data_IF_708250468254
#
_entry.id   IF_708250468254
#
_cell.length_a   1.000
_cell.length_b   1.000
_cell.length_c   1.000
_cell.angle_alpha   90.00
_cell.angle_beta   90.00
_cell.angle_gamma   90.00
#
_symmetry.space_group_name_H-M   'P 1'
#
loop_
_entity.id
_entity.type
_entity.pdbx_description
1 polymer ?
#
# COMPACT_ATOMS: atom_id res chain seq x y z
N UNK A 1 -36.72 3.08 -2.25
CA UNK A 1 -35.71 3.70 -1.29
C UNK A 1 -35.56 5.47 -1.55
N UNK A 2 -36.47 6.17 -0.03
CA UNK A 2 -36.50 7.47 -0.15
C UNK A 2 -34.96 7.75 -0.22
N UNK A 3 -34.52 9.49 -0.60
CA UNK A 3 -33.23 10.00 -0.72
C UNK A 3 -32.58 11.17 0.61
N UNK A 4 -31.90 10.89 1.54
CA UNK A 4 -31.29 11.74 2.36
C UNK A 4 -31.88 13.30 2.32
N UNK A 5 -31.79 13.65 1.30
CA UNK A 5 -32.60 15.62 1.41
C UNK A 5 -33.68 15.47 1.55
N UNK A 6 -35.04 14.59 0.58
CA UNK A 6 -36.07 14.21 1.12
C UNK A 6 -36.72 14.10 2.59
N UNK A 7 -35.56 13.27 3.07
CA UNK A 7 -36.21 12.45 3.99
C UNK A 7 -35.53 13.64 5.43
N UNK A 8 -34.67 14.77 5.01
CA UNK A 8 -34.61 15.82 5.66
C UNK A 8 -35.13 16.86 5.97
N UNK A 9 -36.20 17.21 4.51
CA UNK A 9 -37.10 17.94 4.08
C UNK A 9 -38.58 17.66 5.36
N UNK A 10 -38.93 16.30 5.00
CA UNK A 10 -39.80 16.06 5.49
C UNK A 10 -40.22 15.91 7.00
N UNK A 11 -38.96 15.44 7.58
CA UNK A 11 -38.66 15.67 9.60
C UNK A 11 -38.28 16.93 9.86
N UNK A 12 -37.54 18.11 9.01
CA UNK A 12 -37.60 19.52 9.33
C UNK A 12 -39.18 20.24 9.56
N UNK A 13 -39.94 20.05 8.70
CA UNK A 13 -41.64 19.79 8.60
C UNK A 13 -42.56 19.70 10.05
N UNK A 14 -42.21 18.13 9.92
CA UNK A 14 -43.53 17.77 10.62
C UNK A 14 -42.70 17.22 11.91
N UNK A 15 -41.42 17.40 12.05
CA UNK A 15 -40.62 17.13 14.21
C UNK A 15 -40.14 17.94 14.67
N UNK A 16 -38.91 18.20 13.91
CA UNK A 16 -37.97 19.23 14.52
C UNK A 16 -36.76 19.70 13.22
N UNK A 17 -36.54 21.12 13.80
CA UNK A 17 -35.80 21.18 12.76
C UNK A 17 -34.21 20.65 13.04
N UNK A 18 -33.68 20.53 11.99
CA UNK A 18 -32.21 19.67 12.24
C UNK A 18 -31.59 20.58 13.32
N UNK A 19 -31.06 21.66 13.55
CA UNK A 19 -30.56 21.86 14.66
C UNK A 19 -30.79 21.69 16.09
N UNK A 20 -31.83 20.95 16.14
CA UNK A 20 -32.55 20.20 17.32
C UNK A 20 -32.25 18.88 17.31
N UNK A 21 -31.61 17.76 16.39
CA UNK A 21 -31.77 16.45 16.38
C UNK A 21 -30.64 16.05 17.35
N UNK A 22 -30.83 15.43 17.90
CA UNK A 22 -29.35 14.60 18.47
C UNK A 22 -28.78 13.78 17.54
N UNK A 23 -27.60 13.53 17.59
CA UNK A 23 -26.84 12.77 17.11
C UNK A 23 -26.42 11.39 17.17
N UNK A 24 -28.01 10.95 17.73
CA UNK A 24 -27.60 9.61 18.29
C UNK A 24 -28.11 8.79 17.13
N UNK A 25 -27.95 7.77 17.09
CA UNK A 25 -28.25 6.33 16.40
C UNK A 25 -29.41 5.33 16.03
N UNK A 26 -30.07 5.61 17.43
CA UNK A 26 -31.58 5.64 18.40
C UNK A 26 -32.65 6.34 17.23
N UNK A 27 -33.43 5.78 17.48
CA UNK A 27 -35.04 6.22 16.60
C UNK A 27 -35.45 6.91 17.84
N UNK A 28 -35.60 8.23 17.77
CA UNK A 28 -36.16 9.47 19.15
C UNK A 28 -37.48 8.96 19.29
N UNK A 29 -37.95 8.62 21.08
CA UNK A 29 -39.04 8.06 21.50
C UNK A 29 -40.30 9.16 21.08
N UNK A 30 -40.35 10.47 20.85
CA UNK A 30 -41.09 11.24 20.74
C UNK A 30 -41.08 11.58 19.17
N UNK A 31 -40.74 10.77 18.25
CA UNK A 31 -40.72 10.84 16.96
C UNK A 31 -42.67 10.28 16.45
N UNK A 32 -43.11 11.05 15.41
CA UNK A 32 -43.99 10.82 15.41
C UNK A 32 -44.44 9.39 14.92
N UNK A 33 -45.43 8.53 14.86
CA UNK A 33 -45.28 7.14 14.95
C UNK A 33 -46.04 6.81 13.49
N UNK A 34 -45.82 7.73 12.47
CA UNK A 34 -46.51 7.60 10.68
C UNK A 34 -45.37 6.61 10.53
N UNK A 35 -45.49 5.71 9.42
CA UNK A 35 -44.64 5.04 8.40
C UNK A 35 -43.87 5.79 7.36
N UNK A 36 -44.31 6.97 6.96
CA UNK A 36 -43.46 7.68 6.15
C UNK A 36 -42.10 8.64 7.31
N UNK A 37 -42.33 8.73 8.33
CA UNK A 37 -41.69 9.46 9.16
C UNK A 37 -40.56 8.75 9.81
N UNK A 38 -40.89 7.36 10.04
CA UNK A 38 -39.72 6.23 10.32
C UNK A 38 -39.18 6.34 9.73
N UNK A 39 -39.86 5.77 8.29
CA UNK A 39 -39.05 5.42 6.66
C UNK A 39 -37.70 6.78 7.03
N UNK A 40 -38.07 7.84 6.92
CA UNK A 40 -37.20 9.27 6.59
C UNK A 40 -36.01 8.98 7.68
N UNK A 41 -36.79 8.69 9.34
CA UNK A 41 -35.39 8.67 10.27
C UNK A 41 -34.55 7.47 9.94
N UNK A 42 -34.94 6.51 9.24
CA UNK A 42 -34.46 4.99 9.15
C UNK A 42 -33.25 5.64 8.43
N UNK A 43 -33.61 6.38 6.92
CA UNK A 43 -32.43 7.02 6.35
C UNK A 43 -31.39 7.53 6.83
N UNK A 44 -31.74 8.78 7.79
CA UNK A 44 -30.82 9.38 8.53
C UNK A 44 -30.04 8.91 9.42
N UNK A 45 -30.44 8.00 10.11
CA UNK A 45 -29.83 7.25 10.96
C UNK A 45 -28.68 6.15 10.18
N UNK A 46 -29.12 5.79 8.84
CA UNK A 46 -28.36 4.93 7.69
C UNK A 46 -26.92 5.84 7.18
N UNK A 47 -27.28 6.90 6.97
CA UNK A 47 -26.34 8.09 6.70
C UNK A 47 -25.45 8.12 8.11
N UNK A 48 -25.99 8.48 9.05
CA UNK A 48 -25.20 9.02 10.25
C UNK A 48 -24.60 7.30 10.46
N UNK A 49 -24.59 6.59 10.31
CA UNK A 49 -23.96 5.57 10.34
C UNK A 49 -22.84 4.82 9.62
N UNK A 50 -22.83 5.26 8.19
CA UNK A 50 -22.18 5.47 7.23
C UNK A 50 -20.93 6.96 7.67
N UNK A 51 -21.33 7.58 7.90
CA UNK A 51 -20.75 9.29 8.12
C UNK A 51 -19.81 8.69 9.54
N UNK A 52 -20.24 8.11 10.57
CA UNK A 52 -19.61 7.83 11.98
C UNK A 52 -18.63 6.51 11.58
N UNK A 53 -18.56 5.67 10.65
CA UNK A 53 -18.06 4.35 9.60
C UNK A 53 -16.67 5.34 9.48
N UNK A 54 -17.14 6.14 8.40
CA UNK A 54 -15.83 6.89 7.81
C UNK A 54 -14.90 7.86 8.96
N UNK A 55 -15.80 8.38 9.43
CA UNK A 55 -15.03 9.15 10.69
C UNK A 55 -13.63 8.01 11.59
N UNK A 56 -14.40 7.24 12.09
CA UNK A 56 -13.95 5.90 13.01
C UNK A 56 -12.66 6.21 11.71
N UNK A 57 -12.75 6.02 10.70
CA UNK A 57 -11.69 5.39 10.26
C UNK A 57 -10.41 6.38 9.75
N UNK A 58 -10.72 8.12 10.29
CA UNK A 58 -10.08 9.03 9.65
C UNK A 58 -9.67 9.33 10.88
N UNK A 59 -10.49 9.03 12.34
CA UNK A 59 -10.01 9.58 13.59
C UNK A 59 -8.45 8.79 14.34
N UNK A 60 -8.82 7.72 13.74
CA UNK A 60 -7.64 6.17 14.26
C UNK A 60 -6.15 6.99 13.65
N UNK A 61 -6.18 7.96 12.75
CA UNK A 61 -4.60 8.38 12.20
C UNK A 61 -4.01 9.60 12.96
N UNK A 62 -3.79 8.91 14.50
CA UNK A 62 -2.59 9.26 15.01
C UNK A 62 -2.11 7.84 15.74
N UNK A 63 -1.76 7.20 14.73
CA UNK A 63 -1.18 5.60 15.36
C UNK A 63 -0.32 5.62 16.07
N UNK A 64 -0.38 5.24 17.53
CA UNK A 64 1.21 5.04 17.83
C UNK A 64 2.42 5.09 17.17
N UNK A 65 2.02 3.88 15.98
CA UNK A 65 3.22 3.17 15.06
C UNK A 65 3.42 4.42 14.33
N UNK A 66 2.64 5.69 13.68
CA UNK A 66 2.93 6.69 12.97
C UNK A 66 4.06 7.68 13.81
N UNK A 67 3.64 8.31 14.82
CA UNK A 67 4.56 8.70 16.11
C UNK A 67 6.11 7.66 16.07
N UNK A 68 5.93 6.47 16.16
CA UNK A 68 7.25 5.62 16.61
C UNK A 68 8.09 5.70 14.93
N UNK A 69 7.51 6.11 14.02
CA UNK A 69 8.23 5.60 12.38
C UNK A 69 8.74 7.00 12.18
N UNK A 70 8.07 8.51 12.42
CA UNK A 70 8.25 9.80 11.45
C UNK A 70 9.40 10.31 11.83
N UNK A 71 10.15 9.97 13.38
CA UNK A 71 11.50 10.36 13.56
C UNK A 71 12.61 9.71 12.81
N UNK A 72 12.50 8.47 12.45
CA UNK A 72 13.35 7.18 11.82
C UNK A 72 13.12 7.29 10.09
N UNK A 73 11.99 8.15 9.71
CA UNK A 73 11.95 8.31 8.26
C UNK A 73 12.95 8.16 7.62
N UNK A 74 14.32 8.80 7.83
CA UNK A 74 15.13 8.58 6.65
C UNK A 74 15.96 6.79 6.74
N UNK A 75 15.88 6.83 7.52
CA UNK A 75 16.41 5.30 8.22
C UNK A 75 15.26 4.29 7.28
N UNK A 76 14.21 4.73 7.57
CA UNK A 76 13.25 4.33 7.01
C UNK A 76 13.21 3.81 5.20
N UNK A 77 13.59 4.30 4.35
CA UNK A 77 14.34 5.30 3.11
C UNK A 77 15.51 3.92 2.80
N UNK A 78 17.00 4.20 4.02
CA UNK A 78 17.75 3.57 3.39
C UNK A 78 17.40 1.98 3.55
N UNK A 79 16.78 1.17 4.56
CA UNK A 79 16.20 0.28 4.57
C UNK A 79 15.45 0.00 3.58
N UNK A 80 14.97 0.68 3.06
CA UNK A 80 13.65 0.41 1.79
C UNK A 80 14.66 -0.20 0.45
N UNK A 81 15.63 1.00 0.68
CA UNK A 81 16.80 0.94 -0.98
C UNK A 81 18.09 0.00 -0.42
N UNK A 82 18.27 -0.75 0.73
CA UNK A 82 18.81 -1.88 1.25
C UNK A 82 18.39 -3.21 0.71
N UNK A 83 16.87 -3.20 0.69
CA UNK A 83 16.50 -3.84 -0.21
C UNK A 83 15.71 -5.40 1.16
N UNK A 84 15.10 -4.24 2.20
CA UNK A 84 14.11 -4.92 3.31
C UNK A 84 12.98 -5.27 2.50
N UNK A 85 12.55 -6.73 3.15
CA UNK A 85 11.16 -6.72 3.02
C UNK A 85 9.81 -6.05 4.10
N UNK A 86 8.64 -6.11 3.57
CA UNK A 86 7.60 -5.48 4.56
C UNK A 86 7.61 -6.25 6.13
N UNK A 87 8.29 -7.95 6.11
CA UNK A 87 8.38 -8.34 7.02
C UNK A 87 9.11 -7.89 8.16
N UNK A 88 10.44 -7.66 7.19
CA UNK A 88 11.91 -7.30 8.06
C UNK A 88 11.59 -5.92 8.47
N UNK A 89 11.02 -4.71 7.62
CA UNK A 89 10.60 -3.45 8.49
C UNK A 89 9.75 -3.49 9.01
N UNK A 90 8.79 -4.26 9.27
CA UNK A 90 7.15 -4.57 10.59
C UNK A 90 8.21 -5.22 11.62
N UNK A 91 9.56 -6.07 11.75
CA UNK A 91 10.19 -6.61 12.89
C UNK A 91 11.13 -5.20 13.04
N UNK A 92 11.63 -4.50 12.48
CA UNK A 92 12.71 -4.09 12.79
C UNK A 92 12.38 -2.51 13.17
N UNK A 93 11.14 -1.81 13.15
CA UNK A 93 10.53 -1.01 13.48
C UNK A 93 9.39 -0.98 14.85
N UNK A 94 8.83 -2.64 15.05
CA UNK A 94 8.39 -2.89 15.78
C UNK A 94 6.85 -2.45 15.69
N UNK A 95 6.06 -2.70 14.59
CA UNK A 95 5.01 -1.92 14.39
C UNK A 95 4.64 -3.29 13.04
N UNK A 96 2.83 -3.53 13.20
CA UNK A 96 1.94 -4.11 12.75
C UNK A 96 1.98 -3.39 11.07
N UNK A 97 2.28 -4.54 10.14
CA UNK A 97 1.99 -3.06 9.02
C UNK A 97 2.29 -2.39 8.50
N UNK A 98 3.72 -1.70 8.31
CA UNK A 98 4.62 -0.74 8.47
C UNK A 98 3.76 -0.21 6.62
N UNK A 99 3.25 -0.79 6.01
CA UNK A 99 2.76 -0.33 4.85
C UNK A 99 1.85 0.55 4.67
N UNK A 100 0.86 0.76 5.44
CA UNK A 100 -0.28 1.53 6.03
C UNK A 100 0.18 2.63 5.96
N UNK A 101 1.47 3.00 6.67
CA UNK A 101 2.05 4.36 7.13
C UNK A 101 2.53 5.03 5.83
N UNK A 102 3.37 4.32 4.98
CA UNK A 102 4.02 5.02 3.62
C UNK A 102 3.28 5.91 2.77
N UNK A 103 2.12 6.46 2.99
CA UNK A 103 1.54 7.33 1.96
C UNK A 103 1.58 8.35 3.11
N UNK A 104 1.48 8.80 4.46
CA UNK A 104 1.34 9.57 5.14
C UNK A 104 3.13 9.64 5.48
N UNK A 105 4.04 9.00 5.80
CA UNK A 105 5.34 9.30 5.53
C UNK A 105 5.97 9.78 4.54
N UNK A 106 5.35 10.00 3.14
CA UNK A 106 5.73 10.18 2.10
C UNK A 106 7.02 9.45 1.50
N UNK A 107 6.85 8.14 1.39
CA UNK A 107 7.76 6.77 1.43
C UNK A 107 7.28 6.07 0.44
N UNK A 108 5.76 6.15 0.03
CA UNK A 108 5.03 5.22 -0.46
C UNK A 108 5.67 5.06 -2.12
N UNK A 109 5.57 5.55 -2.85
CA UNK A 109 6.70 6.15 -3.96
C UNK A 109 7.98 5.65 -4.48
N UNK A 110 8.64 5.90 -3.17
CA UNK A 110 9.85 5.20 -2.58
C UNK A 110 10.15 4.07 -2.50
N UNK A 111 9.28 3.30 -2.14
CA UNK A 111 8.74 1.91 -1.21
C UNK A 111 8.41 1.08 -3.14
N UNK A 112 7.57 1.80 -4.11
CA UNK A 112 6.72 1.10 -5.13
C UNK A 112 8.05 0.91 -6.36
N UNK A 113 9.26 1.85 -6.35
CA UNK A 113 10.23 1.62 -7.18
C UNK A 113 11.19 0.69 -6.81
N UNK A 114 11.58 0.92 -5.68
CA UNK A 114 12.61 -0.38 -4.84
C UNK A 114 11.83 -1.47 -4.90
N UNK A 115 10.76 -1.92 -4.87
CA UNK A 115 9.62 -3.15 -4.37
C UNK A 115 10.19 -3.19 -6.48
N UNK A 116 9.92 -2.66 -7.25
CA UNK A 116 9.63 -3.28 -8.62
C UNK A 116 11.28 -3.80 -8.89
N UNK A 117 12.48 -3.19 -8.83
CA UNK A 117 14.10 -3.35 -8.64
C UNK A 117 14.16 -4.78 -7.57
N UNK A 118 13.46 -4.91 -6.78
CA UNK A 118 13.43 -6.42 -6.24
C UNK A 118 13.42 -7.06 -6.32
N UNK A 119 12.03 -7.39 -7.57
CA UNK A 119 11.40 -8.66 -8.24
C UNK A 119 12.34 -8.99 -9.69
N UNK A 120 13.14 -7.64 -10.03
CA UNK A 120 14.10 -8.26 -11.20
C UNK A 120 15.02 -9.38 -11.08
N UNK A 121 15.54 -9.27 -11.84
CA UNK A 121 16.44 -10.68 -11.94
C UNK A 121 17.78 -9.86 -12.70
N UNK A 122 18.79 -9.80 -12.32
CA UNK A 122 19.80 -9.01 -13.39
C UNK A 122 21.23 -10.08 -13.47
N UNK A 123 21.23 -9.81 -14.91
CA UNK A 123 22.00 -10.84 -15.42
C UNK A 123 23.41 -9.76 -15.83
N UNK A 124 24.85 -10.65 -15.53
CA UNK A 124 25.70 -9.73 -15.17
C UNK A 124 26.98 -10.41 -16.41
N UNK A 125 27.42 -10.61 -17.50
CA UNK A 125 28.27 -11.41 -18.35
C UNK A 125 29.39 -10.14 -18.88
N UNK A 126 30.89 -10.11 -18.70
CA UNK A 126 31.62 -8.97 -19.24
C UNK A 126 31.55 -7.94 -18.89
N UNK A 127 31.20 -7.62 -17.37
CA UNK A 127 30.78 -6.22 -17.31
C UNK A 127 29.38 -5.46 -17.50
N UNK A 128 28.67 -5.91 -18.31
CA UNK A 128 27.51 -5.61 -18.88
C UNK A 128 26.59 -6.10 -18.10
N UNK A 129 25.35 -5.59 -18.29
CA UNK A 129 24.18 -5.82 -16.92
C UNK A 129 23.35 -5.97 -17.97
N UNK A 130 21.61 -6.80 -17.87
CA UNK A 130 20.92 -7.00 -18.69
C UNK A 130 19.62 -7.27 -17.23
N UNK A 131 18.81 -6.58 -17.41
CA UNK A 131 17.66 -6.75 -16.29
C UNK A 131 16.75 -7.20 -16.96
N UNK A 132 15.89 -8.31 -16.04
CA UNK A 132 14.98 -8.49 -16.47
C UNK A 132 13.67 -8.64 -15.29
N UNK A 133 12.34 -7.70 -15.79
CA UNK A 133 11.60 -7.45 -14.80
C UNK A 133 10.92 -8.76 -13.53
N UNK A 134 11.34 -9.67 -14.08
CA UNK A 134 11.04 -10.92 -12.93
C UNK A 134 11.70 -12.54 -13.47
N UNK A 135 11.83 -13.51 -13.09
CA UNK A 135 11.91 -14.83 -13.63
C UNK A 135 11.33 -15.37 -14.92
N UNK A 136 10.25 -15.15 -15.13
CA UNK A 136 9.15 -15.25 -16.59
C UNK A 136 9.99 -14.87 -17.48
N UNK A 137 10.52 -13.61 -17.78
CA UNK A 137 10.97 -13.10 -18.61
C UNK A 137 12.48 -13.37 -18.81
N UNK A 138 13.09 -13.61 -17.90
CA UNK A 138 14.28 -14.23 -17.57
C UNK A 138 14.38 -15.62 -18.56
N UNK A 139 13.83 -16.48 -18.34
CA UNK A 139 13.57 -17.88 -18.90
C UNK A 139 13.31 -17.90 -20.27
N UNK A 140 12.40 -16.71 -20.53
CA UNK A 140 11.73 -16.60 -22.12
C UNK A 140 12.70 -16.82 -22.99
N UNK A 141 13.74 -15.50 -22.30
CA UNK A 141 15.12 -15.04 -23.17
C UNK A 141 16.01 -16.08 -23.31
N UNK A 142 16.49 -16.35 -22.49
CA UNK A 142 17.29 -18.01 -22.31
C UNK A 142 16.96 -18.95 -22.64
N UNK A 143 15.47 -19.84 -23.17
CA UNK A 143 14.97 -20.58 -23.72
C UNK A 143 15.29 -21.56 -22.59
N UNK A 144 14.80 -21.20 -21.34
CA UNK A 144 14.94 -22.18 -20.11
C UNK A 144 13.98 -22.65 -19.48
N UNK A 145 13.65 -23.84 -18.85
CA UNK A 145 12.21 -23.76 -18.20
C UNK A 145 12.74 -23.01 -16.49
N UNK A 146 11.38 -22.83 -15.75
CA UNK A 146 11.15 -22.15 -14.79
C UNK A 146 12.26 -22.79 -13.58
N UNK A 147 11.49 -24.07 -13.42
CA UNK A 147 11.91 -25.21 -12.43
C UNK A 147 13.15 -25.03 -11.79
N UNK A 148 13.46 -25.06 -10.78
CA UNK A 148 14.84 -24.64 -9.53
C UNK A 148 15.55 -23.69 -10.10
N UNK A 149 15.03 -22.67 -11.43
CA UNK A 149 16.18 -21.37 -11.54
C UNK A 149 16.75 -20.71 -10.80
N UNK A 150 16.36 -20.13 -9.80
CA UNK A 150 16.84 -19.62 -8.59
C UNK A 150 17.76 -20.52 -8.02
N UNK A 151 17.50 -21.62 -7.02
CA UNK A 151 18.12 -22.46 -6.56
C UNK A 151 19.43 -22.61 -7.64
N UNK A 152 19.64 -22.94 -8.60
CA UNK A 152 20.49 -23.55 -9.20
C UNK A 152 21.04 -22.23 -9.69
N UNK A 153 20.40 -21.02 -10.34
CA UNK A 153 21.90 -20.46 -11.09
C UNK A 153 21.64 -19.16 -9.63
N UNK A 154 20.53 -18.04 -9.40
CA UNK A 154 20.86 -17.77 -8.42
C UNK A 154 21.46 -17.94 -6.79
N UNK A 155 21.20 -18.82 -6.50
CA UNK A 155 21.52 -19.79 -5.12
C UNK A 155 22.65 -20.17 -4.99
N UNK A 156 23.21 -21.08 -6.27
CA UNK A 156 24.10 -21.62 -6.30
C UNK A 156 25.26 -21.18 -7.33
N UNK A 157 24.98 -20.14 -8.00
CA UNK A 157 26.13 -18.98 -8.36
C UNK A 157 26.33 -19.79 -9.67
N UNK A 158 25.30 -20.81 -10.47
CA UNK A 158 25.50 -21.51 -11.90
C UNK A 158 25.65 -20.42 -12.87
N UNK A 159 26.56 -20.23 -13.83
CA UNK A 159 26.12 -19.13 -15.10
C UNK A 159 24.83 -19.77 -16.06
N UNK A 160 24.55 -18.81 -16.92
CA UNK A 160 23.70 -19.28 -17.77
C UNK A 160 23.86 -18.76 -19.01
N UNK A 161 24.28 -19.36 -20.25
CA UNK A 161 25.13 -18.98 -21.33
C UNK A 161 26.32 -17.85 -21.09
N UNK A 162 27.35 -17.94 -19.93
CA UNK A 162 28.42 -17.34 -19.80
C UNK A 162 27.79 -16.03 -18.77
N UNK A 163 26.30 -15.75 -18.40
CA UNK A 163 25.68 -14.62 -17.94
C UNK A 163 25.85 -15.35 -15.82
N UNK A 164 26.40 -14.38 -15.05
CA UNK A 164 26.09 -14.31 -13.75
C UNK A 164 24.19 -13.98 -12.79
N UNK A 165 23.49 -14.51 -12.48
CA UNK A 165 22.67 -13.96 -12.14
C UNK A 165 22.19 -13.57 -10.95
N UNK A 166 21.51 -12.65 -10.62
CA UNK A 166 21.84 -12.29 -9.37
C UNK A 166 19.97 -11.60 -8.85
N UNK A 167 19.58 -11.71 -7.85
CA UNK A 167 18.18 -11.06 -7.10
C UNK A 167 18.63 -10.20 -6.26
N UNK A 168 18.17 -8.25 -6.06
CA UNK A 168 18.66 -7.22 -6.03
C UNK A 168 19.63 -7.33 -4.48
N UNK A 169 19.11 -7.78 -3.95
CA UNK A 169 20.62 -7.79 -2.49
C UNK A 169 21.63 -8.15 -3.04
N UNK A 170 21.64 -9.05 -3.82
CA UNK A 170 22.83 -10.09 -4.42
C UNK A 170 23.68 -8.85 -5.53
N UNK A 171 23.13 -8.14 -6.07
CA UNK A 171 23.16 -7.45 -7.37
C UNK A 171 24.39 -6.06 -6.73
N UNK A 172 22.86 -5.54 -5.37
CA UNK A 172 24.18 -4.30 -5.32
C UNK A 172 25.31 -4.39 -4.54
N UNK A 173 25.38 -5.76 -4.32
CA UNK A 173 26.76 -6.43 -3.13
C UNK A 173 28.21 -6.28 -4.18
N UNK A 174 27.43 -6.83 -5.73
CA UNK A 174 28.29 -7.22 -6.78
C UNK A 174 28.66 -6.07 -7.71
N UNK A 175 27.87 -5.48 -7.50
CA UNK A 175 27.95 -4.43 -9.34
C UNK A 175 27.57 -2.54 -8.32
N UNK A 176 28.98 -2.51 -8.18
CA UNK A 176 28.86 -1.08 -7.11
C UNK A 176 28.69 0.08 -7.98
N UNK A 177 28.06 0.22 -9.42
CA UNK A 177 27.60 0.89 -10.18
C UNK A 177 26.08 1.17 -10.37
N UNK A 178 25.46 0.24 -9.31
CA UNK A 178 24.23 -0.11 -9.51
C UNK A 178 22.87 1.04 -9.33
N UNK A 179 23.24 2.16 -9.28
CA UNK A 179 22.63 3.25 -8.94
C UNK A 179 22.29 3.89 -9.95
N UNK A 180 23.12 4.21 -11.49
CA UNK A 180 23.23 4.56 -12.43
C UNK A 180 21.62 3.16 -13.18
N UNK A 181 22.16 2.42 -13.25
CA UNK A 181 21.47 1.38 -13.87
C UNK A 181 19.97 1.45 -13.15
N UNK A 182 19.70 1.54 -11.81
CA UNK A 182 18.06 1.88 -10.95
C UNK A 182 17.66 2.69 -12.12
N UNK A 183 18.35 4.32 -11.59
CA UNK A 183 17.67 5.36 -12.24
C UNK A 183 17.12 5.19 -13.72
N UNK A 184 17.72 4.57 -14.47
CA UNK A 184 18.01 4.20 -15.86
C UNK A 184 16.54 2.97 -16.24
N UNK A 185 16.49 2.47 -15.31
CA UNK A 185 15.18 1.06 -15.00
C UNK A 185 14.03 1.95 -14.75
N UNK A 186 14.52 2.78 -13.76
CA UNK A 186 12.99 3.73 -12.78
C UNK A 186 12.63 3.95 -14.18
N UNK A 187 13.44 5.46 -14.88
CA UNK A 187 12.91 6.25 -16.10
C UNK A 187 12.10 5.81 -17.02
N UNK A 188 12.62 5.01 -17.72
CA UNK A 188 12.19 3.95 -18.48
C UNK A 188 11.16 3.05 -18.41
N UNK A 189 10.64 2.56 -17.41
CA UNK A 189 9.59 2.12 -16.63
C UNK A 189 8.32 3.29 -16.35
N UNK A 190 8.64 4.56 -16.27
CA UNK A 190 8.25 5.60 -15.96
C UNK A 190 7.26 5.38 -14.10
N UNK A 191 8.35 4.57 -13.43
CA UNK A 191 8.27 4.49 -11.92
C UNK A 191 8.43 5.89 -10.73
#
# INVERSE_FOLDING_TARGET
MMKLGTAVTILSEVYKPISQWSDSLETPRDLPKNETIQEAWSVVVKFRRKHARTHRTSRVYHSKNFDKILPRRDELIEDIKSGMTLWELDKKYDVINIYQLFTRLDVKWIYQRYAFLKRCVYAIKDGKVMVFDNIEKTCRHFKIGNTNFDKKYIRNGKTLQGYRLYRYKGFIKVYPDHDKIFEEIIHKNNI
#
